data_IF_792723750959
#
_entry.id   IF_792723750959
#
_cell.length_a   1.000
_cell.length_b   1.000
_cell.length_c   1.000
_cell.angle_alpha   90.00
_cell.angle_beta   90.00
_cell.angle_gamma   90.00
#
_symmetry.space_group_name_H-M   'P 1'
#
loop_
_entity.id
_entity.type
_entity.pdbx_description
1 polymer ?
#
# COMPACT_ATOMS: atom_id res chain seq x y z
N UNK A 1 -0.92 13.57 -11.28
CA UNK A 1 0.03 12.61 -12.52
C UNK A 1 1.25 11.88 -11.66
N UNK A 2 2.39 13.07 -11.14
CA UNK A 2 3.52 12.51 -10.38
C UNK A 2 3.35 12.02 -8.85
N UNK A 3 2.13 12.65 -8.14
CA UNK A 3 1.72 11.71 -6.75
C UNK A 3 1.24 10.83 -6.52
N UNK A 4 0.29 10.31 -7.48
CA UNK A 4 -0.31 9.10 -7.68
C UNK A 4 0.79 7.85 -7.94
N UNK A 5 1.44 7.77 -8.91
CA UNK A 5 2.67 7.28 -9.19
C UNK A 5 3.50 6.84 -8.09
N UNK A 6 4.10 8.12 -7.56
CA UNK A 6 5.09 8.06 -6.28
C UNK A 6 4.49 7.43 -5.35
N UNK A 7 3.31 7.69 -4.64
CA UNK A 7 2.34 6.85 -3.66
C UNK A 7 2.31 5.27 -4.01
N UNK A 8 1.82 5.14 -5.13
CA UNK A 8 1.64 3.66 -5.35
C UNK A 8 3.37 2.76 -5.68
N UNK A 9 4.22 3.28 -6.26
CA UNK A 9 5.31 2.48 -6.13
C UNK A 9 5.62 2.42 -4.66
N UNK A 10 5.76 3.66 -3.53
CA UNK A 10 6.02 3.68 -2.44
C UNK A 10 4.98 3.08 -1.27
N UNK A 11 3.26 2.12 -1.76
CA UNK A 11 3.06 1.49 -1.26
C UNK A 11 3.15 -0.04 -1.27
N UNK A 12 3.54 -0.73 -2.55
CA UNK A 12 4.06 -1.54 -3.38
C UNK A 12 5.57 -2.11 -2.32
N UNK A 13 6.55 -0.91 -2.39
CA UNK A 13 7.71 -1.08 -1.63
C UNK A 13 7.46 -1.67 -0.05
N UNK A 14 6.42 -1.03 0.47
CA UNK A 14 6.03 -1.26 2.09
C UNK A 14 5.67 -2.11 2.17
N UNK A 15 4.68 -2.60 0.75
CA UNK A 15 3.73 -4.00 1.00
C UNK A 15 5.21 -5.15 0.99
N UNK A 16 5.94 -5.28 0.04
CA UNK A 16 6.97 -6.11 -0.10
C UNK A 16 8.26 -6.04 1.07
N UNK A 17 7.86 -4.85 1.81
CA UNK A 17 8.57 -4.84 2.82
C UNK A 17 8.13 -5.28 3.99
N UNK A 18 6.95 -5.61 4.44
CA UNK A 18 6.03 -6.02 5.55
C UNK A 18 5.69 -7.64 5.27
N UNK A 19 5.43 -7.84 3.98
CA UNK A 19 5.25 -9.17 3.61
C UNK A 19 6.91 -10.00 3.29
N UNK A 20 7.74 -9.43 3.14
CA UNK A 20 8.47 -10.30 2.31
C UNK A 20 8.55 -11.35 1.09
N UNK A 21 7.75 -11.10 0.68
CA UNK A 21 7.31 -11.47 -0.47
C UNK A 21 6.85 -10.43 -2.10
N UNK A 22 7.13 -10.61 -3.00
CA UNK A 22 7.20 -10.14 -4.61
C UNK A 22 5.71 -10.11 -4.40
N UNK A 23 5.69 -8.68 -5.65
CA UNK A 23 3.92 -8.42 -5.75
C UNK A 23 3.45 -8.99 -6.89
N UNK A 24 2.53 -9.85 -6.54
CA UNK A 24 1.47 -10.47 -7.30
C UNK A 24 -0.08 -9.70 -8.29
N UNK A 25 -0.43 -10.07 -8.87
CA UNK A 25 -1.26 -9.64 -9.62
C UNK A 25 -2.90 -9.63 -8.78
N UNK A 26 -2.55 -10.53 -7.78
CA UNK A 26 -3.61 -10.15 -7.04
C UNK A 26 -3.24 -9.41 -5.64
N UNK A 27 -2.63 -8.96 -5.48
CA UNK A 27 -1.94 -7.89 -4.79
C UNK A 27 -2.46 -6.61 -5.54
N UNK A 28 -3.02 -6.33 -6.47
CA UNK A 28 -3.40 -5.17 -6.70
C UNK A 28 -4.77 -4.67 -6.38
N UNK A 29 -5.68 -5.00 -5.67
CA UNK A 29 -6.66 -4.44 -4.85
C UNK A 29 -5.60 -4.08 -3.71
N UNK A 30 -5.29 -4.62 -3.19
CA UNK A 30 -4.56 -4.77 -1.98
C UNK A 30 -3.50 -2.90 -2.09
N UNK A 31 -2.88 -2.99 -2.85
CA UNK A 31 -2.04 -1.81 -3.55
C UNK A 31 -3.29 -1.00 -3.31
N UNK A 32 -4.07 -0.81 -4.06
CA UNK A 32 -5.46 0.22 -4.63
C UNK A 32 -5.73 0.84 -3.31
N UNK A 33 -6.40 -0.42 -2.29
CA UNK A 33 -6.83 0.41 -0.78
C UNK A 33 -5.39 1.15 -0.10
N UNK A 34 -3.97 0.98 -0.38
CA UNK A 34 -3.34 1.36 0.40
C UNK A 34 -3.22 2.48 -0.30
N UNK A 35 -3.03 3.06 -1.12
CA UNK A 35 -2.89 4.19 -2.29
C UNK A 35 -4.36 4.98 -1.80
N UNK A 36 -5.59 4.68 -1.86
CA UNK A 36 -6.65 5.00 -1.73
C UNK A 36 -6.68 5.52 -0.33
N UNK A 37 -6.29 5.10 0.62
CA UNK A 37 -6.37 5.65 2.14
C UNK A 37 -5.27 6.64 2.25
N UNK A 38 -3.82 6.34 1.62
CA UNK A 38 -3.36 7.82 1.58
C UNK A 38 -3.99 8.65 1.03
N UNK A 39 -4.78 8.66 -0.52
CA UNK A 39 -5.21 9.94 -0.46
C UNK A 39 -6.43 10.73 0.23
N UNK A 40 -6.77 9.79 0.95
CA UNK A 40 -8.28 9.76 1.86
C UNK A 40 -8.02 10.48 3.32
N UNK A 41 -5.93 10.78 3.53
CA UNK A 41 -5.68 11.08 4.78
C UNK A 41 -4.52 12.07 4.92
N UNK A 42 -5.07 12.58 3.15
CA UNK A 42 -3.72 13.97 3.14
C UNK A 42 -2.40 13.56 2.86
N UNK A 43 -1.86 11.89 1.85
CA UNK A 43 -1.10 11.45 1.44
C UNK A 43 0.15 11.21 2.89
N UNK A 44 -0.94 10.94 4.06
CA UNK A 44 0.38 10.41 4.89
C UNK A 44 0.85 9.01 5.46
N UNK A 45 2.43 9.12 5.72
CA UNK A 45 2.87 7.75 5.85
C UNK A 45 2.31 6.99 6.44
N UNK A 46 1.60 7.41 7.41
CA UNK A 46 1.39 6.48 8.59
C UNK A 46 -0.17 6.08 8.10
N UNK A 47 -0.85 6.25 7.23
CA UNK A 47 -2.22 6.00 6.42
C UNK A 47 -1.78 4.95 5.48
N UNK A 48 -0.58 4.44 4.96
CA UNK A 48 -0.09 3.71 4.30
C UNK A 48 0.04 2.54 5.25
N UNK A 49 0.72 2.93 6.14
CA UNK A 49 0.97 1.93 7.25
C UNK A 49 -0.21 1.30 7.67
N UNK A 50 -1.14 1.66 8.11
CA UNK A 50 -2.00 1.29 9.01
C UNK A 50 -3.20 0.49 7.83
N UNK A 51 -2.73 0.85 7.00
CA UNK A 51 -3.75 -0.06 5.52
C UNK A 51 -3.41 -1.11 5.43
N UNK A 52 -1.61 -1.28 5.22
CA UNK A 52 -1.28 -2.50 4.86
C UNK A 52 -0.92 -3.23 6.43
N UNK A 53 -1.10 -2.97 7.42
CA UNK A 53 -1.35 -3.47 8.80
C UNK A 53 -3.01 -4.32 8.76
N UNK A 54 -3.30 -3.64 8.19
CA UNK A 54 -5.26 -4.40 8.43
C UNK A 54 -5.44 -5.20 6.91
N UNK A 55 -4.29 -4.74 5.86
CA UNK A 55 -4.36 -5.96 4.67
C UNK A 55 -4.49 -7.28 5.10
N UNK A 56 -5.21 -7.99 4.37
CA UNK A 56 -5.37 -9.21 3.93
C UNK A 56 -3.98 -10.15 3.78
N UNK A 57 -2.91 -9.44 3.48
CA UNK A 57 -1.32 -10.45 2.72
C UNK A 57 -0.38 -10.16 3.63
N UNK A 58 -0.57 -9.35 4.93
CA UNK A 58 0.38 -9.10 5.82
C UNK A 58 0.15 -9.59 7.70
N UNK A 59 -0.80 -10.03 7.86
CA UNK A 59 -0.94 -10.60 9.17
C UNK A 59 -2.63 -11.27 9.05
N UNK A 60 -2.16 -12.70 9.42
CA UNK A 60 -2.85 -13.47 9.73
C UNK A 60 -3.01 -14.35 10.58
#
# INVERSE_FOLDING_TARGET
MGRDRFVRGLGEKLFVYATGRLIEASDHATIESITQAAAENGYTLRAMLRSIVHSRGVFR
#
